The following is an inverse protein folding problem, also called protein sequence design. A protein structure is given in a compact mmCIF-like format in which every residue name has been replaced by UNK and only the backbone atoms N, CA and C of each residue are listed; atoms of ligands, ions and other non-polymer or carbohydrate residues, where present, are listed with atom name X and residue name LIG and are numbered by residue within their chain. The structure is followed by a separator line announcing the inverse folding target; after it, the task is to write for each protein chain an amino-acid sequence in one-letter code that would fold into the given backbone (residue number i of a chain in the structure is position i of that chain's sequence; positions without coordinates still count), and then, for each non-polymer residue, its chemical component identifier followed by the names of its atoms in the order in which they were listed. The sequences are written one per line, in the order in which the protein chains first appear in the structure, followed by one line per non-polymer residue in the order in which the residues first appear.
data_IF_298938395521
#
_entry.id   IF_298938395521
#
_cell.length_a   1.000
_cell.length_b   1.000
_cell.length_c   1.000
_cell.angle_alpha   90.00
_cell.angle_beta   90.00
_cell.angle_gamma   90.00
#
_symmetry.space_group_name_H-M   'P 1'
#
loop_
_entity.id
_entity.type
_entity.pdbx_description
1 polymer ?
#
# COMPACT_ATOMS: atom_id res chain seq x y z
N UNK A 1 -13.88 3.19 -3.20
CA UNK A 1 -14.64 2.66 -1.92
C UNK A 1 -16.39 3.05 -2.32
N UNK A 2 -17.26 2.39 -3.17
CA UNK A 2 -18.34 2.89 -3.17
C UNK A 2 -19.26 3.50 -2.09
N UNK A 3 -19.28 4.60 -1.41
CA UNK A 3 -20.56 4.91 -0.59
C UNK A 3 -21.81 5.33 -1.54
N UNK A 4 -22.94 5.40 -0.39
CA UNK A 4 -24.45 5.92 -1.46
C UNK A 4 -24.75 7.29 0.03
N UNK A 5 -24.77 8.44 0.14
CA UNK A 5 -23.95 8.95 -0.99
C UNK A 5 -22.31 8.91 -0.93
N UNK A 6 -21.71 9.25 -2.65
CA UNK A 6 -20.11 9.49 -2.70
C UNK A 6 -19.55 9.99 -1.44
N UNK A 7 -18.08 9.96 -0.96
CA UNK A 7 -17.63 10.68 0.22
C UNK A 7 -17.33 12.28 -0.50
N UNK A 8 -17.33 13.11 -0.06
CA UNK A 8 -17.03 14.87 -0.30
C UNK A 8 -15.81 14.54 -0.76
N UNK A 9 -15.69 15.23 -1.53
CA UNK A 9 -13.86 15.90 -2.14
C UNK A 9 -13.59 16.69 -1.40
N UNK A 10 -13.92 17.02 0.19
CA UNK A 10 -13.10 17.60 1.22
C UNK A 10 -13.11 16.86 2.30
N UNK A 11 -13.67 15.51 2.19
CA UNK A 11 -13.44 14.86 3.73
C UNK A 11 -12.15 14.33 3.44
N UNK A 12 -11.26 14.32 4.86
CA UNK A 12 -9.99 13.82 4.64
C UNK A 12 -9.99 13.19 5.92
N UNK A 13 -10.77 12.37 5.95
CA UNK A 13 -10.79 11.22 7.09
C UNK A 13 -10.09 9.99 6.33
N UNK A 14 -10.20 8.87 6.96
CA UNK A 14 -9.67 7.31 6.29
C UNK A 14 -11.11 6.94 5.36
N UNK A 15 -11.06 6.79 4.34
CA UNK A 15 -11.54 6.39 3.31
C UNK A 15 -10.81 5.34 2.44
N UNK A 16 -10.31 4.26 2.94
CA UNK A 16 -9.84 2.84 2.41
C UNK A 16 -10.37 1.83 3.57
N UNK A 17 -10.00 0.74 3.05
CA UNK A 17 -10.47 -0.39 3.47
C UNK A 17 -8.59 -1.44 3.46
N UNK A 18 -8.30 -2.31 4.43
CA UNK A 18 -7.59 -2.96 3.79
C UNK A 18 -8.30 -4.16 3.57
N UNK A 19 -7.50 -4.94 2.74
CA UNK A 19 -7.76 -6.60 1.82
C UNK A 19 -6.42 -7.43 2.10
N UNK A 20 -7.01 -8.59 2.91
CA UNK A 20 -6.34 -9.17 3.11
C UNK A 20 -6.35 -10.61 2.56
N UNK A 21 -5.03 -11.23 1.81
CA UNK A 21 -5.13 -12.66 1.23
C UNK A 21 -3.54 -13.03 1.17
N UNK A 22 -3.48 -14.72 1.78
CA UNK A 22 -2.64 -15.26 1.62
C UNK A 22 -2.38 -16.34 0.82
N UNK A 23 -0.97 -16.60 -0.14
CA UNK A 23 -1.25 -17.06 -1.49
C UNK A 23 0.17 -17.49 -1.51
N UNK A 24 0.87 -18.49 -1.65
CA UNK A 24 2.35 -19.01 -1.63
C UNK A 24 2.08 -19.66 -3.19
N UNK A 25 1.05 -19.60 -4.32
CA UNK A 25 1.30 -19.40 -5.41
C UNK A 25 1.41 -18.67 -6.28
N UNK A 26 1.66 -19.01 -8.13
CA UNK A 26 2.68 -18.30 -9.15
C UNK A 26 1.92 -16.91 -8.65
N UNK A 27 2.31 -15.54 -9.63
CA UNK A 27 2.53 -14.58 -9.73
C UNK A 27 0.74 -14.22 -10.00
N UNK A 28 0.16 -15.17 -11.29
CA UNK A 28 -0.73 -14.96 -11.97
C UNK A 28 -2.16 -15.42 -10.74
N UNK A 29 -1.70 -16.40 -10.26
CA UNK A 29 -2.65 -16.16 -9.16
C UNK A 29 -2.78 -15.37 -7.91
N UNK A 30 -1.85 -15.18 -7.49
CA UNK A 30 -2.18 -13.71 -6.91
C UNK A 30 -2.28 -12.53 -7.17
N UNK A 31 -2.71 -12.49 -8.39
CA UNK A 31 -2.85 -11.32 -8.96
C UNK A 31 -4.62 -11.48 -9.54
N UNK A 32 -5.25 -12.94 -9.75
CA UNK A 32 -6.30 -13.10 -9.96
C UNK A 32 -7.10 -12.98 -8.22
N UNK A 33 -6.83 -13.56 -7.38
CA UNK A 33 -7.10 -12.98 -6.14
C UNK A 33 -7.02 -11.92 -5.63
N UNK A 34 -5.97 -10.69 -5.91
CA UNK A 34 -5.80 -9.02 -5.57
C UNK A 34 -7.38 -8.41 -6.37
N UNK A 35 -7.13 -8.64 -7.75
CA UNK A 35 -8.33 -8.28 -8.73
C UNK A 35 -9.88 -8.93 -7.64
N UNK A 36 -10.01 -9.83 -7.28
CA UNK A 36 -11.15 -10.50 -6.59
C UNK A 36 -11.20 -9.66 -5.58
N UNK A 37 -10.70 -9.61 -4.59
CA UNK A 37 -10.22 -8.97 -3.33
C UNK A 37 -10.88 -7.31 -3.68
N UNK A 38 -10.38 -6.55 -4.41
CA UNK A 38 -10.18 -5.13 -5.13
C UNK A 38 -11.41 -5.65 -5.52
N UNK A 39 -12.34 -6.37 -6.16
CA UNK A 39 -13.61 -5.76 -6.29
C UNK A 39 -14.75 -6.24 -5.53
N UNK A 40 -14.09 -7.21 -4.51
CA UNK A 40 -15.04 -7.07 -3.27
C UNK A 40 -15.32 -6.17 -2.80
N UNK A 41 -14.26 -5.34 -2.23
CA UNK A 41 -14.01 -3.97 -1.37
C UNK A 41 -15.25 -2.99 -1.88
N UNK A 42 -15.69 -2.95 -3.35
CA UNK A 42 -16.41 -2.19 -4.06
C UNK A 42 -17.72 -2.39 -3.71
N UNK A 43 -18.34 -3.77 -3.05
CA UNK A 43 -19.55 -4.17 -2.35
C UNK A 43 -19.95 -2.97 -1.13
N UNK A 44 -21.06 -2.89 -1.26
CA UNK A 44 -21.41 -1.73 0.25
C UNK A 44 -21.87 -3.05 0.74
N UNK A 45 -22.72 -3.86 1.18
CA UNK A 45 -22.74 -4.96 2.12
C UNK A 45 -21.56 -5.26 3.00
N UNK A 46 -20.30 -5.71 1.58
CA UNK A 46 -19.10 -6.07 2.67
C UNK A 46 -18.48 -5.02 3.36
N UNK A 47 -18.50 -3.25 2.69
CA UNK A 47 -17.55 -2.71 3.22
C UNK A 47 -18.64 -2.40 4.55
N UNK A 48 -19.76 -2.82 4.68
CA UNK A 48 -20.29 -2.45 6.24
C UNK A 48 -20.47 -3.71 6.93
N UNK A 49 -20.05 -4.77 6.38
CA UNK A 49 -19.46 -5.94 7.77
C UNK A 49 -18.15 -5.66 8.09
N UNK A 50 -17.17 -5.24 7.45
CA UNK A 50 -16.07 -4.86 7.55
C UNK A 50 -16.23 -3.85 8.19
N UNK A 51 -16.85 -2.36 8.27
CA UNK A 51 -16.82 -1.22 9.68
C UNK A 51 -17.86 -1.99 10.54
N UNK A 52 -18.46 -2.76 10.91
CA UNK A 52 -18.92 -3.92 11.94
C UNK A 52 -17.94 -4.45 12.71
N UNK A 53 -17.21 -5.41 11.57
CA UNK A 53 -15.71 -5.97 12.26
C UNK A 53 -14.78 -5.36 12.73
N UNK A 54 -14.74 -4.21 12.61
CA UNK A 54 -13.55 -3.32 12.92
C UNK A 54 -14.20 -2.27 14.59
N UNK A 55 -15.68 -2.14 14.24
CA UNK A 55 -16.21 -1.70 15.75
C UNK A 55 -16.21 -2.86 16.84
N UNK A 56 -16.37 -4.21 16.58
CA UNK A 56 -16.45 -5.05 17.30
C UNK A 56 -15.57 -5.41 18.05
N UNK A 57 -14.00 -5.00 16.96
CA UNK A 57 -12.99 -5.71 17.61
C UNK A 57 -12.23 -4.67 18.49
N UNK A 58 -12.66 -3.15 18.18
CA UNK A 58 -12.39 -2.01 19.09
C UNK A 58 -12.78 -2.15 20.66
N UNK A 59 -14.55 -2.53 20.49
CA UNK A 59 -15.20 -2.77 21.65
C UNK A 59 -14.20 -3.51 22.59
N UNK A 60 -13.66 -5.03 22.33
CA UNK A 60 -13.34 -5.60 23.20
C UNK A 60 -12.01 -5.46 23.23
N UNK A 61 -11.67 -4.53 22.62
CA UNK A 61 -10.13 -4.06 22.83
C UNK A 61 -8.77 -5.22 22.87
N UNK A 62 -9.56 -5.60 20.97
CA UNK A 62 -8.53 -6.70 20.77
C UNK A 62 -7.77 -6.59 20.33
N UNK A 63 -5.97 -6.79 20.94
CA UNK A 63 -4.97 -6.53 20.63
C UNK A 63 -4.54 -7.81 18.96
N UNK A 64 -4.40 -6.78 18.13
CA UNK A 64 -3.57 -7.45 17.41
C UNK A 64 -2.05 -7.76 17.67
N UNK A 65 -2.28 -8.97 18.04
CA UNK A 65 -0.54 -9.12 19.36
C UNK A 65 -0.33 -10.36 17.96
N UNK A 66 -0.57 -10.90 17.35
CA UNK A 66 -0.19 -12.36 16.94
C UNK A 66 0.28 -13.11 15.34
N UNK A 67 0.16 -11.47 14.71
CA UNK A 67 0.52 -12.07 13.69
C UNK A 67 1.34 -11.37 12.38
N UNK A 68 2.41 -11.03 13.18
CA UNK A 68 3.45 -10.08 12.55
C UNK A 68 4.48 -10.65 11.60
N UNK A 69 4.84 -11.47 11.49
CA UNK A 69 6.18 -11.55 11.42
C UNK A 69 5.76 -12.24 9.73
N UNK A 70 4.62 -12.99 9.14
CA UNK A 70 3.94 -13.37 7.99
C UNK A 70 3.28 -12.35 7.01
N UNK A 71 3.12 -11.42 7.33
CA UNK A 71 1.94 -10.01 7.10
C UNK A 71 2.70 -8.75 6.30
N UNK A 72 2.54 -8.79 4.93
CA UNK A 72 2.98 -7.25 4.26
C UNK A 72 2.06 -7.07 3.41
N UNK A 73 1.60 -5.30 4.32
CA UNK A 73 0.85 -4.39 3.84
C UNK A 73 1.42 -3.64 2.52
N UNK A 74 0.79 -3.41 1.37
CA UNK A 74 1.25 -3.09 0.14
C UNK A 74 0.44 -1.45 0.27
N UNK A 75 1.35 -0.70 0.27
CA UNK A 75 0.24 1.04 0.36
C UNK A 75 1.04 1.62 -1.36
N UNK A 76 0.22 1.73 -1.36
CA UNK A 76 0.39 3.12 -2.46
C UNK A 76 0.31 4.32 -2.69
N UNK A 77 1.43 5.00 -2.75
CA UNK A 77 1.20 6.41 -2.58
C UNK A 77 1.87 7.11 -3.84
N UNK A 78 1.88 6.41 -4.88
CA UNK A 78 1.99 7.08 -6.41
C UNK A 78 1.24 8.23 -6.65
N UNK A 79 -0.09 8.47 -6.30
CA UNK A 79 -0.69 9.24 -6.20
C UNK A 79 -0.96 10.31 -5.37
N UNK A 80 -0.20 10.72 -4.28
CA UNK A 80 0.02 11.79 -3.16
C UNK A 80 0.00 13.08 -3.57
N UNK A 81 -0.58 13.62 -4.63
CA UNK A 81 -0.41 14.92 -5.04
C UNK A 81 0.68 15.58 -4.91
N UNK A 82 1.36 15.03 -3.98
CA UNK A 82 2.69 16.39 -4.42
C UNK A 82 3.44 16.54 -4.98
N UNK A 83 3.47 15.93 -6.38
CA UNK A 83 4.32 16.47 -7.12
C UNK A 83 3.57 17.42 -8.47
N UNK A 84 2.37 17.40 -8.01
CA UNK A 84 1.19 18.33 -8.98
C UNK A 84 0.89 19.21 -8.85
N UNK A 85 0.95 19.48 -6.92
CA UNK A 85 0.29 20.79 -6.57
C UNK A 85 0.60 21.58 -5.34
N UNK A 86 1.85 21.44 -5.07
CA UNK A 86 2.86 21.60 -4.43
C UNK A 86 3.57 22.77 -4.86
N UNK A 87 3.38 24.09 -5.33
CA UNK A 87 4.09 25.38 -5.75
C UNK A 87 3.82 25.84 -4.74
N UNK A 88 5.01 27.16 -3.81
CA UNK A 88 4.66 28.05 -2.77
C UNK A 88 5.84 28.99 -3.12
N UNK A 89 6.31 28.76 -4.68
CA UNK A 89 7.11 29.63 -5.62
C UNK A 89 8.42 29.33 -5.40
N UNK A 90 8.37 27.68 -5.53
CA UNK A 90 10.16 27.15 -5.95
C UNK A 90 9.91 26.78 -7.09
N UNK A 91 8.79 25.85 -7.45
CA UNK A 91 8.38 25.01 -8.29
C UNK A 91 8.09 23.97 -7.59
N UNK A 92 7.63 22.92 -8.51
CA UNK A 92 7.08 21.65 -8.32
C UNK A 92 8.52 20.72 -7.16
N UNK A 93 7.56 20.29 -6.39
CA UNK A 93 9.05 19.14 -5.74
C UNK A 93 9.74 17.65 -6.42
N UNK A 94 11.39 18.12 -6.85
CA UNK A 94 11.54 17.58 -7.79
C UNK A 94 11.52 15.70 -6.99
N UNK A 95 11.37 15.78 -5.61
CA UNK A 95 11.62 14.57 -5.39
C UNK A 95 10.63 14.15 -3.89
N UNK A 96 9.88 13.36 -3.57
CA UNK A 96 9.46 12.93 -1.88
C UNK A 96 9.57 11.55 -1.75
N UNK A 97 9.88 11.87 -0.56
CA UNK A 97 10.24 10.66 0.26
C UNK A 97 9.40 10.56 1.65
N UNK A 98 8.36 10.08 1.70
CA UNK A 98 7.67 9.25 2.70
C UNK A 98 8.65 8.12 3.34
N UNK A 99 8.57 8.61 5.23
CA UNK A 99 9.05 7.91 5.87
C UNK A 99 8.13 6.86 6.50
N UNK A 100 8.83 5.69 6.88
CA UNK A 100 7.58 4.46 7.54
C UNK A 100 8.09 4.43 8.99
N UNK A 101 7.22 4.89 9.97
CA UNK A 101 7.13 4.80 11.08
C UNK A 101 8.04 3.55 11.63
N UNK A 102 8.92 3.08 12.62
CA UNK A 102 9.87 2.45 12.77
C UNK A 102 9.09 1.35 13.35
N UNK A 103 8.25 1.28 14.01
CA UNK A 103 7.11 0.41 14.52
C UNK A 103 6.45 -0.90 13.70
N UNK A 104 6.08 -0.04 12.20
CA UNK A 104 5.26 -0.83 11.25
C UNK A 104 6.03 -0.93 9.70
N UNK A 105 7.74 -0.64 10.09
CA UNK A 105 8.43 -0.67 9.21
C UNK A 105 8.32 -2.15 8.51
N UNK A 106 8.63 -3.34 8.71
CA UNK A 106 9.00 -4.40 9.35
C UNK A 106 7.78 -5.31 8.19
N UNK A 107 6.91 -4.65 8.31
CA UNK A 107 5.64 -5.46 7.41
C UNK A 107 4.95 -4.64 6.70
N UNK A 108 5.33 -3.42 6.37
CA UNK A 108 5.57 -2.52 5.04
C UNK A 108 6.13 -2.35 3.85
N UNK A 109 5.45 -2.13 3.14
CA UNK A 109 5.53 -1.99 1.51
C UNK A 109 5.18 -0.84 0.95
N UNK A 110 5.73 0.37 0.58
CA UNK A 110 5.46 1.31 -0.17
C UNK A 110 5.96 1.35 -1.08
N UNK A 111 4.50 1.69 -2.33
CA UNK A 111 5.17 1.62 -4.04
C UNK A 111 4.78 3.53 -4.54
N UNK A 112 5.87 3.82 -4.52
CA UNK A 112 6.27 5.01 -5.57
C UNK A 112 6.59 5.97 -6.63
N UNK A 113 6.35 7.55 -6.82
CA UNK A 113 7.01 7.70 -8.08
C UNK A 113 8.17 8.11 -8.19
N UNK A 114 8.81 7.67 -8.85
CA UNK A 114 10.64 7.91 -9.14
C UNK A 114 10.03 9.66 -9.03
N UNK A 115 12.01 9.89 -8.83
CA UNK A 115 11.76 11.40 -8.65
C UNK A 115 11.32 11.87 -10.30
N UNK A 116 11.34 13.20 -10.50
CA UNK A 116 11.12 14.11 -11.92
C UNK A 116 12.25 14.35 -12.28
N UNK A 117 13.62 14.14 -12.01
CA UNK A 117 14.65 14.36 -12.11
C UNK A 117 15.85 13.58 -13.23
N UNK A 118 15.35 11.83 -12.83
CA UNK A 118 15.74 11.00 -13.22
C UNK A 118 14.85 10.28 -14.36
N UNK A 119 15.38 10.74 -15.66
CA UNK A 119 14.92 10.48 -16.98
C UNK A 119 14.88 8.96 -16.88
N UNK A 120 16.01 8.60 -16.58
CA UNK A 120 15.87 7.15 -16.74
C UNK A 120 15.00 6.07 -15.81
N UNK A 121 14.27 6.52 -15.02
CA UNK A 121 13.48 5.91 -14.13
C UNK A 121 11.76 6.48 -14.89
N UNK A 122 11.89 7.11 -15.50
CA UNK A 122 10.53 7.36 -16.66
C UNK A 122 9.24 6.41 -16.31
N UNK A 123 8.31 6.43 -16.58
CA UNK A 123 7.13 5.08 -16.36
C UNK A 123 7.04 3.94 -15.25
N UNK A 124 8.83 4.00 -14.19
CA UNK A 124 8.59 3.25 -13.37
C UNK A 124 8.12 3.18 -11.71
N UNK A 125 8.11 2.46 -11.45
CA UNK A 125 8.25 3.00 -9.79
C UNK A 125 9.06 2.29 -8.97
N UNK A 126 9.21 2.98 -7.68
CA UNK A 126 9.65 2.87 -6.69
C UNK A 126 9.43 2.21 -5.58
N UNK A 127 9.80 0.97 -5.28
CA UNK A 127 9.13 0.29 -4.28
C UNK A 127 10.14 0.16 -2.42
N UNK A 128 9.66 0.45 -1.62
CA UNK A 128 10.35 0.57 -0.34
C UNK A 128 9.96 -0.69 0.45
N UNK A 129 10.79 -1.32 0.59
CA UNK A 129 10.10 -2.91 1.59
C UNK A 129 11.13 -2.87 2.32
N UNK A 130 11.19 -3.37 3.91
CA UNK A 130 11.82 -3.72 4.92
C UNK A 130 11.77 -4.81 5.34
N UNK A 131 13.65 -5.94 5.41
CA UNK A 131 13.35 -7.61 5.95
C UNK A 131 14.48 -7.12 6.45
N UNK A 132 14.57 -8.47 7.07
CA UNK A 132 16.15 -8.66 7.58
C UNK A 132 16.98 -8.66 6.08
N UNK A 133 18.40 -8.34 7.13
CA UNK A 133 19.59 -8.46 6.17
C UNK A 133 19.53 -9.52 5.27
N UNK A 134 19.74 -10.81 5.68
CA UNK A 134 19.54 -11.72 5.22
C UNK A 134 18.62 -12.27 3.90
N UNK A 135 17.50 -12.07 4.39
CA UNK A 135 16.35 -11.94 3.35
C UNK A 135 16.15 -10.62 2.34
N UNK A 136 16.30 -9.98 2.59
CA UNK A 136 17.19 -8.42 1.54
C UNK A 136 18.18 -9.16 0.82
N UNK A 137 18.95 -9.92 1.12
CA UNK A 137 20.10 -10.10 -0.09
C UNK A 137 19.66 -11.43 -0.56
N UNK A 138 18.77 -12.41 -0.29
CA UNK A 138 18.97 -13.28 -1.21
C UNK A 138 17.03 -12.98 -1.51
N UNK A 139 16.50 -11.99 -1.44
CA UNK A 139 15.36 -11.47 -2.56
C UNK A 139 15.90 -10.71 -3.69
N UNK A 140 16.94 -9.78 -2.96
CA UNK A 140 17.38 -8.69 -4.23
C UNK A 140 18.10 -9.71 -5.29
N UNK A 141 19.07 -10.85 -4.82
CA UNK A 141 19.63 -11.48 -6.00
C UNK A 141 18.95 -12.37 -6.63
N UNK A 142 17.47 -12.89 -6.12
CA UNK A 142 17.15 -13.66 -6.58
C UNK A 142 16.05 -13.56 -7.53
N UNK A 143 15.33 -12.26 -7.29
CA UNK A 143 14.03 -12.10 -7.76
C UNK A 143 13.71 -10.42 -8.43
N UNK A 144 14.29 -9.22 -7.92
CA UNK A 144 14.64 -8.22 -8.36
C UNK A 144 15.53 -8.05 -9.43
N UNK A 145 16.58 -8.72 -9.32
CA UNK A 145 17.79 -8.38 -10.31
C UNK A 145 17.36 -9.06 -11.82
N UNK A 146 16.74 -10.40 -11.62
CA UNK A 146 15.86 -11.11 -12.56
C UNK A 146 14.20 -10.37 -13.37
N UNK A 147 14.32 -9.48 -12.89
CA UNK A 147 13.00 -8.26 -13.20
C UNK A 147 13.75 -7.61 -14.21
N UNK A 148 14.99 -7.06 -14.44
CA UNK A 148 15.20 -6.01 -15.50
C UNK A 148 15.43 -6.94 -16.50
N UNK A 149 14.18 -6.63 -17.33
CA UNK A 149 13.76 -6.93 -18.96
C UNK A 149 14.01 -5.66 -20.01
#
# INVERSE_FOLDING_TARGET
MNSDPPVAKGYYGSSYIDVYKLDESSIFNIVKLVKGAKKSSYDKKYVKEEQRNIERLIKKDAKFERIRNSLLFLTDMRNIGYFEWLDFGWKEPVHVRPLTPPESAKNMGMILRPSKVDPSMEGGVKVIITLPRDAMVKSSKKYINALVI
#
